data_IF_448780663131
#
_entry.id   IF_448780663131
#
_cell.length_a   1.000
_cell.length_b   1.000
_cell.length_c   1.000
_cell.angle_alpha   90.00
_cell.angle_beta   90.00
_cell.angle_gamma   90.00
#
_symmetry.space_group_name_H-M   'P 1'
#
loop_
_entity.id
_entity.type
_entity.pdbx_description
1 polymer ?
#
# COMPACT_ATOMS: atom_id res chain seq x y z
N UNK A 1 -4.38 -13.42 -9.81
CA UNK A 1 -4.53 -11.89 -9.76
C UNK A 1 -4.12 -10.98 -8.86
N UNK A 2 -3.44 -10.00 -8.83
CA UNK A 2 -2.85 -9.56 -8.13
C UNK A 2 -3.50 -8.35 -7.51
N UNK A 3 -4.00 -7.53 -6.49
CA UNK A 3 -4.15 -6.54 -5.73
C UNK A 3 -3.06 -5.83 -5.18
N UNK A 4 -3.09 -4.34 -5.36
CA UNK A 4 -2.25 -3.62 -4.70
C UNK A 4 -2.50 -3.25 -3.41
N UNK A 5 -1.97 -3.20 -1.65
CA UNK A 5 -2.66 -2.48 -1.24
C UNK A 5 -1.44 -1.72 -0.04
N UNK A 6 -1.60 -0.17 -0.20
CA UNK A 6 -0.89 0.52 0.17
C UNK A 6 -1.59 1.01 1.57
N UNK A 7 -0.28 0.82 2.74
CA UNK A 7 -0.82 1.30 3.89
C UNK A 7 -0.04 2.50 4.09
N UNK A 8 -0.65 3.73 4.43
CA UNK A 8 -0.32 5.35 4.61
C UNK A 8 -0.46 5.52 5.95
N UNK A 9 -0.07 6.91 6.49
CA UNK A 9 0.67 7.08 7.97
C UNK A 9 -1.19 8.05 8.37
N UNK A 10 -2.09 7.43 8.23
CA UNK A 10 -3.44 8.00 8.53
C UNK A 10 -3.58 6.48 9.07
N UNK A 11 -4.76 7.57 10.45
CA UNK A 11 -5.63 6.08 11.35
C UNK A 11 -6.48 5.12 11.14
N UNK A 12 -6.82 4.13 11.73
CA UNK A 12 -7.61 2.80 11.39
C UNK A 12 -6.81 2.30 10.65
N UNK A 13 -5.77 1.76 10.96
CA UNK A 13 -4.60 0.80 10.55
C UNK A 13 -4.99 -0.70 10.68
N UNK A 14 -6.09 -1.17 11.45
CA UNK A 14 -6.41 -2.16 11.33
C UNK A 14 -7.17 -2.71 10.20
N UNK A 15 -7.62 -1.89 9.69
CA UNK A 15 -8.34 -1.95 7.76
C UNK A 15 -7.64 -2.74 7.14
N UNK A 16 -6.13 -2.11 7.24
CA UNK A 16 -5.48 -3.07 6.19
C UNK A 16 -5.37 -4.82 6.68
N UNK A 17 -5.38 -5.19 8.00
CA UNK A 17 -5.41 -6.59 8.16
C UNK A 17 -6.92 -6.85 7.97
N UNK A 18 -8.16 -6.22 7.91
CA UNK A 18 -9.56 -6.64 7.68
C UNK A 18 -9.24 -7.06 6.29
N UNK A 19 -8.32 -6.35 4.96
CA UNK A 19 -8.45 -6.38 4.05
C UNK A 19 -7.68 -7.62 3.49
N UNK A 20 -6.52 -7.87 3.91
CA UNK A 20 -5.41 -8.85 3.62
C UNK A 20 -6.56 -10.09 4.14
N UNK A 21 -7.46 -10.32 5.05
CA UNK A 21 -7.96 -11.65 5.86
C UNK A 21 -9.02 -12.06 4.90
N UNK A 22 -9.55 -10.51 4.48
CA UNK A 22 -10.98 -10.79 3.43
C UNK A 22 -10.71 -11.04 1.82
N UNK A 23 -10.21 -10.54 1.20
CA UNK A 23 -9.40 -10.21 -0.03
C UNK A 23 -9.43 -11.53 -1.01
N UNK A 24 -10.04 -12.30 -1.64
CA UNK A 24 -10.35 -12.91 -3.05
C UNK A 24 -9.22 -13.32 -3.07
N UNK A 25 -8.54 -11.93 -3.57
CA UNK A 25 -7.41 -12.02 -4.44
C UNK A 25 -5.58 -12.32 -4.08
N UNK A 26 -4.63 -12.43 -4.28
CA UNK A 26 -3.29 -12.30 -3.45
C UNK A 26 -3.04 -10.89 -3.69
N UNK A 27 -2.87 -10.37 -2.54
CA UNK A 27 -2.25 -9.16 -2.32
C UNK A 27 -0.70 -9.13 -2.05
N UNK A 28 -0.35 -7.74 -3.07
CA UNK A 28 1.04 -6.88 -2.67
C UNK A 28 0.80 -5.83 -1.61
N UNK A 29 1.63 -6.21 -0.66
CA UNK A 29 1.69 -5.22 0.07
C UNK A 29 2.82 -4.00 -0.14
N UNK A 30 2.45 -3.10 0.37
CA UNK A 30 3.08 -1.75 0.23
C UNK A 30 3.08 -0.69 1.33
N UNK A 31 4.52 -0.07 2.31
CA UNK A 31 4.04 0.76 3.51
C UNK A 31 4.79 1.49 3.41
N UNK A 32 4.11 2.68 3.68
CA UNK A 32 5.42 3.86 4.01
C UNK A 32 5.33 4.02 5.76
N UNK A 33 6.66 4.82 5.12
CA UNK A 33 7.29 4.66 6.99
C UNK A 33 6.31 4.88 7.81
N UNK A 34 5.30 6.03 8.06
CA UNK A 34 4.37 6.01 8.69
C UNK A 34 3.31 5.46 9.39
N UNK A 35 3.05 4.67 8.14
CA UNK A 35 1.86 3.91 7.78
C UNK A 35 2.21 2.21 8.66
N UNK A 36 3.68 2.31 8.76
CA UNK A 36 4.32 1.47 9.70
C UNK A 36 4.41 1.91 11.25
N UNK A 37 4.51 2.83 10.93
CA UNK A 37 4.53 3.42 12.60
C UNK A 37 3.09 3.59 13.38
N UNK A 38 1.86 3.90 12.14
CA UNK A 38 0.84 4.04 13.03
C UNK A 38 -0.01 2.79 13.22
N UNK A 39 0.59 1.80 12.01
CA UNK A 39 -0.25 0.60 12.63
C UNK A 39 0.94 -0.10 13.91
N UNK A 40 1.97 0.11 13.98
CA UNK A 40 2.94 -0.37 15.37
C UNK A 40 2.06 0.01 16.83
N UNK A 41 1.37 1.55 16.65
CA UNK A 41 0.58 2.05 17.82
C UNK A 41 -0.66 1.25 17.85
N UNK A 42 -1.44 1.19 16.82
CA UNK A 42 -2.76 0.89 16.45
C UNK A 42 -3.30 -0.26 16.99
N UNK A 43 -2.02 -1.22 15.88
CA UNK A 43 -2.35 -2.72 16.17
C UNK A 43 -1.18 -3.83 16.52
N UNK A 44 -0.19 -3.46 16.47
CA UNK A 44 0.72 -4.29 17.21
C UNK A 44 1.73 -4.12 15.82
N UNK A 45 2.66 -5.93 15.84
CA UNK A 45 3.71 -6.01 14.72
C UNK A 45 2.86 -5.81 13.37
N UNK A 46 3.85 -4.78 12.70
CA UNK A 46 3.48 -4.63 11.34
C UNK A 46 4.01 -5.66 10.62
N UNK A 47 5.67 -6.47 10.99
CA UNK A 47 6.14 -7.91 10.33
C UNK A 47 4.89 -8.45 10.52
N UNK A 48 4.28 -9.14 11.28
CA UNK A 48 2.69 -9.89 11.71
C UNK A 48 2.15 -9.52 10.17
N UNK A 49 1.30 -8.60 10.41
CA UNK A 49 1.10 -8.21 9.14
C UNK A 49 1.44 -8.37 7.65
N UNK A 50 2.35 -8.18 7.59
CA UNK A 50 3.35 -8.14 6.45
C UNK A 50 3.57 -9.59 6.28
N UNK A 51 3.80 -10.47 7.13
CA UNK A 51 3.63 -11.96 6.87
C UNK A 51 2.44 -12.44 6.03
N UNK A 52 1.37 -12.09 6.19
CA UNK A 52 -0.09 -12.08 5.81
C UNK A 52 0.02 -12.20 4.17
N UNK A 53 0.57 -11.04 3.46
CA UNK A 53 0.50 -10.70 2.26
C UNK A 53 1.14 -11.65 1.43
N UNK A 54 1.00 -11.43 0.12
CA UNK A 54 1.69 -12.80 -0.59
C UNK A 54 3.04 -12.10 -0.87
N UNK A 55 2.99 -10.80 -0.87
CA UNK A 55 4.65 -10.11 -1.45
C UNK A 55 4.34 -8.49 -0.26
N UNK A 56 5.71 -8.31 -0.09
CA UNK A 56 6.27 -7.69 0.51
C UNK A 56 6.79 -6.01 -0.37
N UNK A 57 6.71 -5.01 -0.85
CA UNK A 57 7.90 -4.22 -1.22
C UNK A 57 7.75 -2.99 -0.59
N UNK A 58 8.92 -2.88 -0.86
CA UNK A 58 9.63 -1.14 -0.14
C UNK A 58 9.19 -0.02 -0.62
N UNK A 59 8.65 0.69 -0.31
CA UNK A 59 7.91 2.09 -0.75
C UNK A 59 9.45 2.88 -1.09
N UNK A 60 10.38 2.78 -1.15
CA UNK A 60 11.49 3.11 -1.57
C UNK A 60 11.78 2.17 -3.45
N UNK A 61 10.86 1.26 -3.66
CA UNK A 61 12.20 0.67 -4.84
C UNK A 61 11.10 1.20 -5.92
N UNK A 62 11.31 1.99 -6.64
CA UNK A 62 11.21 2.78 -7.51
C UNK A 62 11.00 1.41 -9.13
N UNK A 63 11.87 0.54 -8.51
CA UNK A 63 12.43 -0.29 -9.88
C UNK A 63 11.13 -1.34 -9.39
N UNK A 64 10.19 -1.51 -9.33
CA UNK A 64 9.43 -2.56 -8.44
C UNK A 64 8.08 -2.79 -9.58
N UNK A 65 7.97 -4.00 -9.79
CA UNK A 65 6.88 -3.95 -11.07
C UNK A 65 5.91 -3.40 -11.10
N UNK A 66 5.44 -2.94 -10.22
CA UNK A 66 4.27 -2.13 -9.92
C UNK A 66 4.41 -0.35 -9.96
N UNK A 67 5.43 -0.14 -10.26
CA UNK A 67 5.74 1.17 -10.70
C UNK A 67 5.90 1.68 -12.58
N UNK A 68 5.40 0.51 -13.10
CA UNK A 68 5.45 0.17 -14.75
C UNK A 68 3.61 -0.11 -14.73
N UNK A 69 2.80 0.59 -15.75
CA UNK A 69 1.57 0.32 -15.97
C UNK A 69 1.20 -0.74 -16.93
N UNK A 70 2.13 -1.13 -17.34
CA UNK A 70 2.14 -2.49 -17.80
C UNK A 70 2.30 -4.12 -17.11
N UNK A 71 2.21 -3.92 -15.76
CA UNK A 71 1.99 -4.41 -14.94
C UNK A 71 0.00 -4.48 -14.87
N UNK A 72 -0.26 -6.18 -15.22
CA UNK A 72 -1.90 -6.38 -15.03
C UNK A 72 -1.46 -6.69 -13.11
N UNK A 73 -2.66 -5.70 -12.77
CA UNK A 73 -3.29 -5.98 -11.60
C UNK A 73 -4.91 -5.66 -11.72
N UNK A 74 -5.48 -6.55 -10.05
CA UNK A 74 -7.11 -6.27 -10.08
C UNK A 74 -7.24 -4.30 -9.78
N UNK A 75 -6.41 -4.07 -9.23
CA UNK A 75 -6.16 -2.18 -8.62
C UNK A 75 -5.74 -2.28 -7.56
N UNK A 76 -5.87 -0.80 -7.18
CA UNK A 76 -4.77 -0.90 -5.92
C UNK A 76 -5.69 -0.32 -4.52
N UNK A 77 -5.85 -0.42 -3.76
CA UNK A 77 -6.28 -0.15 -2.46
C UNK A 77 -5.22 0.98 -1.48
N UNK A 78 -5.22 2.16 -1.77
CA UNK A 78 -4.73 2.68 -0.10
C UNK A 78 -5.49 3.02 0.73
N UNK A 79 -5.43 1.88 2.31
CA UNK A 79 -5.81 1.58 3.59
C UNK A 79 -5.22 1.52 4.84
N UNK A 80 -5.05 2.60 5.60
CA UNK A 80 -5.60 3.93 5.11
C UNK A 80 -4.76 4.78 4.21
N UNK A 81 -5.44 5.55 3.96
CA UNK A 81 -5.31 7.13 3.10
C UNK A 81 -4.58 8.14 3.69
N UNK A 82 -3.74 8.94 3.74
CA UNK A 82 -3.02 9.96 4.54
C UNK A 82 -3.59 10.94 3.26
N UNK A 83 -4.17 12.35 3.90
CA UNK A 83 -4.50 13.37 3.37
C UNK A 83 -3.05 14.06 2.29
N UNK A 84 -1.72 13.55 3.02
CA UNK A 84 -0.81 13.81 2.11
C UNK A 84 -0.76 12.56 0.94
N UNK A 85 -0.73 11.40 1.31
CA UNK A 85 -0.69 10.40 0.44
C UNK A 85 -1.67 10.76 -0.57
N UNK A 86 -3.20 11.03 -0.36
CA UNK A 86 -3.96 11.99 -1.41
C UNK A 86 -3.29 12.88 -1.99
N UNK A 87 -3.35 14.34 -1.43
CA UNK A 87 -2.75 15.09 -1.79
C UNK A 87 -2.13 14.74 -3.25
N UNK A 88 -0.56 14.13 -3.05
CA UNK A 88 0.43 13.73 -3.91
C UNK A 88 -0.44 12.89 -5.11
N UNK A 89 -1.34 12.29 -4.35
CA UNK A 89 -1.78 11.85 -5.76
C UNK A 89 -3.05 12.29 -6.70
N UNK A 90 -3.39 13.05 -5.81
CA UNK A 90 -4.33 14.13 -7.18
C UNK A 90 -3.67 15.12 -7.61
N UNK A 91 -2.11 15.65 -7.36
CA UNK A 91 -1.72 16.65 -8.21
C UNK A 91 -0.61 15.95 -9.10
N UNK A 92 -0.68 14.86 -9.18
CA UNK A 92 0.42 13.99 -9.99
C UNK A 92 1.74 13.67 -9.48
N UNK A 93 2.07 13.88 -7.82
CA UNK A 93 3.42 13.80 -7.45
C UNK A 93 3.83 12.43 -7.42
N UNK A 94 4.78 11.57 -7.58
CA UNK A 94 5.15 10.32 -8.36
C UNK A 94 6.53 10.00 -7.23
N UNK A 95 6.46 10.66 -5.83
CA UNK A 95 7.90 10.74 -5.07
C UNK A 95 8.08 9.00 -4.49
N UNK A 96 7.45 8.20 -4.51
CA UNK A 96 7.84 7.03 -3.94
C UNK A 96 6.82 6.00 -4.86
N UNK A 97 6.96 4.70 -3.91
CA UNK A 97 6.23 3.69 -5.19
C UNK A 97 4.89 3.56 -5.05
N UNK A 98 4.15 3.79 -3.62
CA UNK A 98 2.65 4.15 -3.02
C UNK A 98 2.16 5.12 -4.46
N UNK A 99 3.02 6.20 -4.31
CA UNK A 99 2.02 7.41 -5.40
C UNK A 99 2.78 7.41 -7.03
N UNK A 100 3.83 6.80 -7.26
CA UNK A 100 4.10 6.42 -8.51
C UNK A 100 3.07 4.98 -9.25
N UNK A 101 2.89 4.05 -8.22
CA UNK A 101 1.79 3.10 -8.31
C UNK A 101 0.81 3.52 -8.25
N UNK A 102 0.49 4.52 -7.66
CA UNK A 102 -1.28 5.02 -8.30
C UNK A 102 -1.36 5.76 -9.39
N UNK A 103 -0.44 6.09 -9.87
CA UNK A 103 -0.42 6.85 -11.24
C UNK A 103 -0.68 5.58 -12.85
N UNK A 104 0.10 4.65 -11.93
CA UNK A 104 0.21 3.46 -13.39
C UNK A 104 -1.02 2.72 -12.94
N UNK A 105 -1.77 2.64 -12.03
CA UNK A 105 -3.53 1.83 -12.28
C UNK A 105 -4.44 2.56 -12.27
N UNK A 106 -4.15 3.74 -11.95
CA UNK A 106 -5.52 5.15 -12.40
C UNK A 106 -5.34 5.45 -14.07
#
# INVERSE_FOLDING_TARGET
MNLILAVTGASGAYAADVLLQKSSWDVTLVASRWGKDVYRRECGSFEELASRAQRVLDNNDMSAPIASGSVETVGMVVLPCSADTLGKIANGIADSLITRAAHCHL
#
